data_IF_368728125611
#
_entry.id   IF_368728125611
#
_cell.length_a   1.000
_cell.length_b   1.000
_cell.length_c   1.000
_cell.angle_alpha   90.00
_cell.angle_beta   90.00
_cell.angle_gamma   90.00
#
_symmetry.space_group_name_H-M   'P 1'
#
loop_
_entity.id
_entity.type
_entity.pdbx_description
1 polymer ?
#
# COMPACT_ATOMS: atom_id res chain seq x y z
N UNK A 1 -4.80 -4.83 -8.77
CA UNK A 1 -5.10 -4.01 -7.56
C UNK A 1 -4.43 -4.73 -6.53
N UNK A 2 -5.15 -4.83 -5.18
CA UNK A 2 -4.38 -5.57 -4.00
C UNK A 2 -5.09 -6.94 -4.18
N UNK A 3 -4.91 -7.82 -3.31
CA UNK A 3 -6.08 -9.36 -2.92
C UNK A 3 -7.41 -9.21 -1.93
N UNK A 4 -8.51 -9.27 -2.01
CA UNK A 4 -9.38 -9.41 -1.02
C UNK A 4 -9.72 -10.69 -0.30
N UNK A 5 -9.60 -11.01 0.63
CA UNK A 5 -10.42 -12.16 1.22
C UNK A 5 -11.88 -12.98 0.94
N UNK A 6 -12.30 -12.08 0.30
CA UNK A 6 -13.76 -12.42 -0.52
C UNK A 6 -14.26 -11.68 -1.71
N UNK A 7 -15.02 -11.64 -2.02
CA UNK A 7 -15.34 -11.02 -3.61
C UNK A 7 -15.70 -9.42 -3.27
N UNK A 8 -14.83 -8.97 -4.10
CA UNK A 8 -14.42 -7.46 -4.15
C UNK A 8 -14.71 -6.34 -5.30
N UNK A 9 -14.78 -5.13 -5.00
CA UNK A 9 -14.37 -4.53 -6.89
C UNK A 9 -13.50 -3.53 -6.21
N UNK A 10 -12.26 -3.59 -6.67
CA UNK A 10 -11.42 -2.14 -5.96
C UNK A 10 -11.25 -1.31 -8.27
N UNK A 11 -10.89 0.46 -7.33
CA UNK A 11 -10.92 1.28 -8.41
C UNK A 11 -10.59 2.21 -7.54
N UNK A 12 -9.31 3.39 -8.56
CA UNK A 12 -8.61 4.45 -8.54
C UNK A 12 -8.02 4.51 -7.64
N UNK A 13 -6.68 3.32 -7.98
CA UNK A 13 -6.14 3.06 -6.71
C UNK A 13 -4.26 3.83 -7.43
N UNK A 14 -4.01 4.23 -5.93
CA UNK A 14 -2.56 4.98 -6.49
C UNK A 14 -1.74 4.38 -5.15
N UNK A 15 -0.57 3.63 -5.55
CA UNK A 15 0.01 2.94 -5.46
C UNK A 15 1.83 4.22 -5.41
N UNK A 16 2.38 4.38 -4.21
CA UNK A 16 3.65 5.48 -3.85
C UNK A 16 4.45 4.22 -3.35
N UNK A 17 6.25 4.24 -3.87
CA UNK A 17 7.38 3.66 -3.08
C UNK A 17 7.95 5.02 -3.60
N UNK A 18 8.37 5.69 -2.01
CA UNK A 18 9.89 6.57 -1.88
C UNK A 18 10.48 5.91 -0.85
N UNK A 19 11.79 6.05 -1.57
CA UNK A 19 13.43 5.41 -0.98
C UNK A 19 13.67 6.84 -0.54
N UNK A 20 14.21 6.88 1.18
CA UNK A 20 15.09 7.57 1.37
C UNK A 20 15.55 7.39 2.87
N UNK A 21 16.16 8.26 3.33
CA UNK A 21 17.03 8.21 4.84
C UNK A 21 15.57 8.20 5.96
N UNK A 22 16.09 7.40 6.89
CA UNK A 22 14.62 7.65 7.69
C UNK A 22 14.96 8.57 8.97
N UNK A 23 13.97 9.67 9.12
CA UNK A 23 14.28 10.96 9.81
C UNK A 23 14.81 11.20 10.89
N UNK A 24 15.18 10.08 11.69
CA UNK A 24 15.57 9.70 13.21
C UNK A 24 17.00 9.54 13.42
N UNK A 25 17.49 8.50 12.33
CA UNK A 25 18.55 7.87 12.35
C UNK A 25 19.07 7.70 11.36
N UNK A 26 19.03 8.04 10.42
CA UNK A 26 19.58 8.21 9.03
C UNK A 26 19.71 6.66 8.16
N UNK A 27 18.98 5.83 8.84
CA UNK A 27 18.68 4.50 8.25
C UNK A 27 17.83 4.36 6.46
N UNK A 28 18.35 3.39 6.07
CA UNK A 28 17.74 3.63 4.66
C UNK A 28 16.15 2.68 4.45
N UNK A 29 15.25 2.93 3.97
CA UNK A 29 13.77 2.86 3.98
C UNK A 29 13.46 2.93 2.94
N UNK A 30 12.45 2.73 2.63
CA UNK A 30 11.26 2.53 1.37
C UNK A 30 9.98 3.09 2.55
N UNK A 31 9.23 4.46 1.86
CA UNK A 31 8.08 4.57 2.35
C UNK A 31 6.64 3.90 1.38
N UNK A 32 5.95 3.32 1.34
CA UNK A 32 5.11 2.99 1.07
C UNK A 32 3.45 3.46 0.80
N UNK A 33 2.80 3.79 -0.06
CA UNK A 33 1.84 4.68 0.45
C UNK A 33 0.97 3.74 -0.70
N UNK A 34 -0.47 3.83 0.26
CA UNK A 34 -1.35 2.59 -0.92
C UNK A 34 -2.99 3.27 -0.33
N UNK A 35 -3.33 3.49 -1.35
CA UNK A 35 -5.19 3.87 -1.44
C UNK A 35 -5.43 3.37 -2.46
N UNK A 36 -7.25 2.69 -2.57
CA UNK A 36 -8.08 2.48 -3.58
C UNK A 36 -9.48 2.56 -2.75
N UNK A 37 -10.64 2.74 -3.89
CA UNK A 37 -11.64 2.78 -3.53
C UNK A 37 -12.15 1.30 -3.81
N UNK A 38 -12.70 0.78 -2.19
CA UNK A 38 -13.04 -0.52 -1.93
C UNK A 38 -14.67 -0.43 -2.55
N UNK A 39 -15.27 -1.71 -2.73
CA UNK A 39 -16.19 -1.84 -3.29
C UNK A 39 -16.13 -3.37 -2.38
N UNK A 40 -17.37 -3.81 -1.37
CA UNK A 40 -17.19 -5.12 -0.42
C UNK A 40 -18.56 -5.40 -1.20
N UNK A 41 -18.59 -6.75 -2.42
CA UNK A 41 -19.23 -7.94 -2.81
C UNK A 41 -19.88 -9.05 -2.28
N UNK A 42 -19.20 -9.05 -0.99
CA UNK A 42 -19.39 -10.72 -0.29
C UNK A 42 -20.52 -9.83 0.51
N UNK A 43 -21.47 -10.93 0.79
CA UNK A 43 -22.71 -10.65 1.92
C UNK A 43 -22.32 -10.83 3.53
N UNK A 44 -20.61 -10.20 3.85
CA UNK A 44 -20.28 -10.36 4.93
C UNK A 44 -19.05 -9.50 4.59
N UNK A 45 -18.10 -9.62 5.79
CA UNK A 45 -16.86 -8.34 6.64
C UNK A 45 -15.92 -9.38 5.39
N UNK A 46 -14.97 -8.56 5.01
CA UNK A 46 -13.72 -8.73 3.97
C UNK A 46 -12.68 -8.42 4.34
N UNK A 47 -11.31 -8.10 3.44
CA UNK A 47 -10.29 -7.67 4.21
C UNK A 47 -9.44 -7.44 2.44
N UNK A 48 -8.55 -6.83 2.82
CA UNK A 48 -7.61 -6.20 1.90
C UNK A 48 -5.99 -6.90 2.20
N UNK A 49 -5.28 -8.06 1.90
CA UNK A 49 -4.40 -8.21 2.08
C UNK A 49 -3.31 -7.39 1.37
N UNK A 50 -1.81 -6.97 1.64
CA UNK A 50 -0.86 -6.20 1.22
C UNK A 50 0.41 -6.75 1.67
N UNK A 51 1.14 -7.67 1.08
CA UNK A 51 2.84 -8.13 1.21
C UNK A 51 3.96 -7.05 1.05
N UNK A 52 4.29 -6.88 2.24
CA UNK A 52 5.57 -5.78 2.54
C UNK A 52 6.63 -6.09 2.06
N UNK A 53 8.00 -5.72 1.55
CA UNK A 53 9.29 -6.77 1.11
C UNK A 53 10.40 -6.22 2.33
N UNK A 54 9.47 -6.04 3.93
CA UNK A 54 10.50 -6.49 5.18
C UNK A 54 9.99 -7.47 5.39
N UNK A 55 11.07 -8.04 6.62
CA UNK A 55 10.65 -9.14 7.42
C UNK A 55 9.75 -9.01 8.61
N UNK A 56 10.34 -7.79 9.12
CA UNK A 56 9.35 -7.40 10.04
C UNK A 56 9.05 -6.24 10.21
N UNK A 57 7.48 -5.74 10.32
CA UNK A 57 7.09 -4.64 10.81
C UNK A 57 6.05 -4.56 11.72
N UNK A 58 6.03 -3.12 12.32
CA UNK A 58 5.57 -2.84 13.67
C UNK A 58 4.48 -1.74 13.46
N UNK A 59 3.60 -1.77 14.72
CA UNK A 59 2.22 -0.66 14.08
C UNK A 59 2.90 0.97 14.12
N UNK A 60 3.83 0.86 14.70
CA UNK A 60 4.71 2.53 15.14
C UNK A 60 5.06 2.72 13.77
N UNK A 61 5.27 1.86 12.69
CA UNK A 61 5.78 2.44 11.21
C UNK A 61 4.39 2.99 10.12
N UNK A 62 3.73 2.49 10.74
CA UNK A 62 1.86 2.53 9.91
C UNK A 62 2.00 4.53 10.40
N UNK A 63 2.50 5.52 9.16
CA UNK A 63 2.89 6.88 9.55
C UNK A 63 0.80 7.22 9.19
N UNK A 64 0.60 7.47 10.76
CA UNK A 64 -0.58 8.21 10.56
C UNK A 64 -1.26 9.52 9.60
N UNK A 65 -1.66 9.54 8.91
CA UNK A 65 -1.90 10.97 7.96
C UNK A 65 -2.54 11.68 8.68
N UNK A 66 -3.60 11.68 9.99
CA UNK A 66 -4.42 12.45 10.38
C UNK A 66 -5.34 13.29 9.53
N UNK A 67 -5.08 14.38 9.29
CA UNK A 67 -5.97 15.63 8.72
C UNK A 67 -5.86 15.37 7.46
N UNK A 68 -4.64 15.17 6.42
CA UNK A 68 -3.93 15.28 5.54
C UNK A 68 -4.34 13.98 4.94
N UNK A 69 -5.90 13.29 4.46
CA UNK A 69 -5.84 12.36 3.86
C UNK A 69 -5.81 12.46 2.13
N UNK A 70 -5.58 13.69 1.77
CA UNK A 70 -5.49 14.04 0.62
C UNK A 70 -4.11 13.52 -0.03
N UNK A 71 -3.11 13.15 0.90
CA UNK A 71 -2.05 12.91 0.32
C UNK A 71 -0.95 12.68 -0.38
N UNK A 72 -1.87 11.49 -1.25
CA UNK A 72 -1.33 10.61 -2.32
C UNK A 72 -1.95 10.96 -3.49
N UNK A 73 -3.49 11.54 -3.53
CA UNK A 73 -3.99 12.78 -4.70
C UNK A 73 -3.17 13.76 -4.84
N UNK A 74 -2.50 14.62 -3.84
CA UNK A 74 -1.63 15.65 -4.05
C UNK A 74 -0.44 15.47 -4.80
N UNK A 75 0.08 14.09 -5.09
CA UNK A 75 1.33 13.34 -5.39
C UNK A 75 0.71 12.78 -6.91
N UNK A 76 -0.47 12.49 -7.05
CA UNK A 76 -0.63 12.09 -8.44
C UNK A 76 -1.01 13.49 -9.02
N UNK A 77 -1.93 14.55 -8.45
CA UNK A 77 -1.87 16.29 -8.83
C UNK A 77 -0.69 16.66 -9.85
N UNK A 78 0.34 16.59 -8.83
CA UNK A 78 2.17 17.19 -9.38
C UNK A 78 1.85 16.34 -10.62
N UNK A 79 1.56 15.01 -11.40
CA UNK A 79 1.74 14.39 -12.08
C UNK A 79 0.68 14.14 -13.27
N UNK A 80 -0.28 13.86 -13.08
CA UNK A 80 -1.62 14.41 -13.61
C UNK A 80 -1.92 15.44 -14.42
N UNK A 81 -3.19 15.40 -15.84
CA UNK A 81 -3.17 16.67 -16.64
C UNK A 81 -4.57 17.27 -15.25
N UNK A 82 -4.66 18.38 -14.78
CA UNK A 82 -5.44 19.08 -14.12
C UNK A 82 -7.13 18.88 -13.75
N UNK A 83 -7.39 17.96 -13.57
CA UNK A 83 -8.72 17.84 -12.78
C UNK A 83 -9.06 17.86 -11.18
N UNK A 84 -9.93 17.70 -10.64
CA UNK A 84 -10.49 18.40 -9.42
C UNK A 84 -11.50 17.50 -8.34
N UNK A 85 -11.01 16.56 -7.32
CA UNK A 85 -11.56 15.92 -5.89
C UNK A 85 -11.47 16.73 -4.44
N UNK A 86 -11.85 16.12 -3.59
CA UNK A 86 -12.21 16.71 -2.17
C UNK A 86 -12.03 15.59 -1.31
N UNK A 87 -11.89 15.73 0.13
CA UNK A 87 -11.44 14.77 1.33
C UNK A 87 -12.24 14.29 2.28
N UNK A 88 -11.90 13.75 3.56
CA UNK A 88 -12.14 13.32 4.28
C UNK A 88 -11.81 12.56 5.67
N UNK A 89 -12.16 12.60 7.26
CA UNK A 89 -11.22 12.48 8.51
C UNK A 89 -11.66 11.71 9.61
N UNK A 90 -11.40 11.30 11.05
CA UNK A 90 -9.86 10.72 11.14
C UNK A 90 -10.21 9.93 12.31
N UNK A 91 -8.85 9.67 13.02
CA UNK A 91 -8.76 8.23 13.92
C UNK A 91 -7.89 8.05 15.29
N UNK A 92 -7.78 7.17 15.90
CA UNK A 92 -6.75 6.51 17.41
C UNK A 92 -6.53 5.57 17.46
N UNK A 93 -5.12 5.13 18.02
CA UNK A 93 -4.45 4.13 18.28
C UNK A 93 -3.71 3.28 19.84
N UNK A 94 -3.27 2.32 19.51
CA UNK A 94 -2.47 1.86 20.74
C UNK A 94 -2.00 0.60 20.60
N UNK A 95 -0.83 0.35 21.37
CA UNK A 95 -0.01 -0.64 22.20
C UNK A 95 0.37 -1.93 21.76
N UNK A 96 1.18 -2.17 22.28
CA UNK A 96 2.15 -3.76 22.04
C UNK A 96 2.55 -4.91 22.80
N UNK A 97 2.57 -6.35 22.41
CA UNK A 97 3.42 -7.48 22.55
C UNK A 97 3.25 -8.62 21.19
N UNK A 98 3.86 -9.49 21.13
CA UNK A 98 4.32 -10.06 20.18
C UNK A 98 3.44 -11.05 19.53
N UNK A 99 3.89 -11.38 18.29
CA UNK A 99 2.56 -12.53 17.32
C UNK A 99 1.54 -12.59 16.93
N UNK A 100 1.38 -11.69 15.50
CA UNK A 100 0.12 -11.32 14.87
C UNK A 100 -0.49 -9.71 15.64
N UNK A 101 0.15 -8.64 15.29
CA UNK A 101 -0.65 -7.55 16.05
C UNK A 101 -1.62 -7.26 15.38
N UNK A 102 -2.38 -6.97 16.51
CA UNK A 102 -4.09 -6.12 16.26
C UNK A 102 -4.17 -4.99 16.49
N UNK A 103 -4.78 -4.19 15.56
CA UNK A 103 -4.80 -2.08 15.45
C UNK A 103 -5.43 -1.59 15.00
N UNK A 104 -6.46 -0.82 15.27
CA UNK A 104 -7.08 0.29 14.40
C UNK A 104 -6.35 1.54 13.78
N UNK A 105 -6.46 1.43 11.91
CA UNK A 105 -5.76 2.21 10.95
C UNK A 105 -6.96 2.43 10.06
N UNK A 106 -7.07 3.49 9.54
CA UNK A 106 -8.34 3.59 8.93
C UNK A 106 -9.69 3.17 9.23
N UNK A 107 -10.64 2.95 8.10
CA UNK A 107 -11.68 2.30 8.50
C UNK A 107 -11.36 0.82 8.84
N UNK A 108 -10.20 0.37 8.92
CA UNK A 108 -9.70 -0.95 8.77
C UNK A 108 -9.23 -1.42 10.62
N UNK A 109 -9.62 -2.94 10.86
CA UNK A 109 -8.66 -3.72 11.93
C UNK A 109 -7.74 -4.09 11.24
N UNK A 110 -6.63 -3.48 11.36
CA UNK A 110 -5.39 -4.51 10.56
C UNK A 110 -4.34 -5.38 11.30
N UNK A 111 -4.64 -6.55 11.33
CA UNK A 111 -3.35 -7.86 11.43
C UNK A 111 -2.64 -7.79 10.73
N UNK A 112 -1.14 -7.60 11.35
CA UNK A 112 0.13 -7.94 10.93
C UNK A 112 1.01 -8.80 11.40
N UNK A 113 1.37 -9.56 10.40
CA UNK A 113 2.03 -10.65 10.55
C UNK A 113 3.51 -10.64 10.06
N UNK A 114 4.30 -11.49 10.71
CA UNK A 114 5.67 -12.35 9.68
C UNK A 114 5.35 -12.73 9.05
N UNK A 115 4.36 -13.95 9.56
CA UNK A 115 3.89 -15.54 9.21
C UNK A 115 2.34 -15.31 8.98
N UNK A 116 2.22 -15.69 7.66
CA UNK A 116 0.41 -15.38 7.44
C UNK A 116 0.08 -16.54 7.86
N UNK A 117 0.94 -17.56 8.26
CA UNK A 117 -0.08 -18.92 8.81
C UNK A 117 -0.13 -18.53 10.13
N UNK A 118 -0.24 -17.34 10.99
CA UNK A 118 -0.57 -17.57 12.21
C UNK A 118 -2.15 -16.40 12.45
N UNK A 119 -1.92 -16.04 10.99
CA UNK A 119 -3.25 -14.61 10.65
C UNK A 119 -4.77 -15.33 11.29
N UNK A 120 -4.65 -16.53 10.94
CA UNK A 120 -6.23 -17.72 10.87
C UNK A 120 -6.06 -17.59 13.05
N UNK A 121 -5.60 -17.76 13.82
CA UNK A 121 -5.44 -17.82 15.41
C UNK A 121 -5.60 -17.02 15.75
N UNK A 122 -5.38 -15.67 15.10
CA UNK A 122 -5.60 -14.03 15.84
C UNK A 122 -6.83 -13.80 15.24
N UNK A 123 -7.74 -14.03 14.30
CA UNK A 123 -8.86 -13.18 13.61
C UNK A 123 -9.60 -13.34 14.79
N UNK A 124 -10.06 -13.78 15.97
CA UNK A 124 -10.42 -13.89 17.22
C UNK A 124 -10.54 -12.95 17.40
N UNK A 125 -9.55 -11.80 17.76
CA UNK A 125 -9.10 -10.71 17.87
C UNK A 125 -9.93 -9.19 17.01
N UNK A 126 -10.13 -9.39 15.88
CA UNK A 126 -11.23 -8.57 15.12
C UNK A 126 -12.17 -8.42 15.80
N UNK A 127 -12.99 -7.52 15.91
CA UNK A 127 -14.25 -7.51 15.83
C UNK A 127 -15.05 -8.24 14.80
N UNK A 128 -16.25 -9.24 15.45
CA UNK A 128 -17.19 -10.06 14.97
C UNK A 128 -17.64 -9.42 13.59
N UNK A 129 -17.97 -8.29 13.56
CA UNK A 129 -18.61 -7.29 12.08
C UNK A 129 -17.93 -7.39 11.16
N UNK A 130 -16.20 -6.99 11.59
CA UNK A 130 -15.81 -7.22 10.29
C UNK A 130 -14.57 -8.05 9.94
N UNK A 131 -14.67 -9.22 10.60
CA UNK A 131 -13.94 -10.28 11.04
C UNK A 131 -14.22 -10.70 9.25
N UNK A 132 -13.70 -11.16 8.63
CA UNK A 132 -13.06 -12.26 7.25
C UNK A 132 -13.12 -13.44 7.07
N UNK A 133 -13.84 -13.71 6.47
CA UNK A 133 -13.40 -15.25 6.26
C UNK A 133 -12.24 -15.80 5.55
N UNK A 134 -10.78 -16.03 5.95
CA UNK A 134 -9.73 -16.32 4.67
C UNK A 134 -10.33 -17.84 4.31
N UNK A 135 -9.72 -18.49 3.23
CA UNK A 135 -9.49 -19.41 2.74
C UNK A 135 -8.23 -19.65 2.66
N UNK A 136 -7.68 -21.28 3.32
CA UNK A 136 -6.91 -21.87 3.07
C UNK A 136 -5.20 -21.59 1.97
N UNK A 137 -6.19 -21.75 0.92
CA UNK A 137 -5.23 -21.55 -0.03
C UNK A 137 -4.64 -19.99 -0.34
N UNK A 138 -5.16 -19.30 -0.04
CA UNK A 138 -5.13 -17.78 -0.08
C UNK A 138 -3.76 -17.82 1.03
N UNK A 139 -3.44 -18.21 2.20
CA UNK A 139 -2.62 -17.87 3.15
C UNK A 139 -1.55 -19.06 3.00
N UNK A 140 -1.56 -19.89 2.35
CA UNK A 140 -1.10 -21.26 1.56
C UNK A 140 0.05 -20.30 0.71
N UNK A 141 -0.15 -19.68 -0.27
CA UNK A 141 0.24 -18.64 -1.32
C UNK A 141 0.47 -17.88 -0.54
N UNK A 142 0.50 -17.13 0.42
CA UNK A 142 1.24 -15.58 0.93
C UNK A 142 2.68 -16.87 2.01
N UNK A 143 2.58 -17.82 2.44
CA UNK A 143 3.44 -18.48 2.66
C UNK A 143 4.47 -18.71 1.79
N UNK A 144 3.88 -19.21 0.98
CA UNK A 144 4.93 -19.84 -0.22
C UNK A 144 5.69 -18.81 -1.47
N UNK A 145 4.85 -17.93 -1.34
CA UNK A 145 5.42 -16.99 -2.71
C UNK A 145 5.99 -15.75 -1.88
N UNK A 146 5.27 -15.60 -0.29
CA UNK A 146 6.40 -14.19 0.13
C UNK A 146 6.78 -15.02 1.80
N UNK A 147 7.73 -15.87 1.92
CA UNK A 147 7.98 -16.43 2.70
C UNK A 147 8.62 -15.50 4.15
N UNK A 148 9.69 -14.14 3.61
CA UNK A 148 10.45 -13.21 3.70
C UNK A 148 9.27 -12.01 4.19
N UNK A 149 8.17 -11.72 3.76
CA UNK A 149 7.85 -10.48 4.05
C UNK A 149 6.72 -10.03 4.87
N UNK A 150 6.59 -9.15 5.71
CA UNK A 150 5.15 -8.75 6.73
C UNK A 150 4.37 -8.60 6.01
N UNK A 151 2.91 -10.03 6.17
CA UNK A 151 1.64 -9.47 5.67
C UNK A 151 0.87 -8.40 6.74
N UNK A 152 0.17 -7.35 6.17
CA UNK A 152 -0.95 -6.91 6.28
C UNK A 152 -2.31 -7.06 5.96
N UNK A 153 -3.43 -7.11 6.58
CA UNK A 153 -4.53 -7.95 6.52
C UNK A 153 -5.40 -6.82 7.10
N UNK A 154 -5.99 -5.98 5.87
CA UNK A 154 -7.06 -4.99 6.70
C UNK A 154 -8.00 -5.08 6.65
N UNK A 155 -8.85 -5.40 7.46
CA UNK A 155 -10.40 -6.14 8.06
C UNK A 155 -11.17 -5.31 8.02
N UNK A 156 -12.10 -4.98 6.96
CA UNK A 156 -13.29 -3.67 6.89
C UNK A 156 -14.89 -4.98 7.03
N UNK A 157 -15.86 -3.80 7.47
CA UNK A 157 -17.65 -4.19 6.85
C UNK A 157 -17.71 -3.58 5.52
N UNK A 158 -19.24 -3.62 5.16
CA UNK A 158 -19.18 -3.28 4.74
C UNK A 158 -20.30 -1.64 4.25
N UNK A 159 -20.33 -1.41 5.84
CA UNK A 159 -20.38 0.44 5.95
C UNK A 159 -18.95 1.08 5.68
N UNK A 160 -18.12 0.91 5.80
CA UNK A 160 -16.62 1.72 5.84
C UNK A 160 -15.82 1.72 4.99
N UNK A 161 -15.98 0.76 3.68
CA UNK A 161 -15.37 0.44 2.32
C UNK A 161 -14.70 1.39 1.70
N UNK A 162 -15.79 1.97 1.82
CA UNK A 162 -15.74 3.28 0.45
C UNK A 162 -15.15 4.66 0.94
N UNK A 163 -14.72 4.57 2.59
CA UNK A 163 -14.06 6.08 2.83
C UNK A 163 -12.55 5.86 3.28
N UNK A 164 -11.95 4.42 3.43
CA UNK A 164 -10.58 4.51 3.65
C UNK A 164 -9.22 5.29 3.12
N UNK A 165 -9.06 6.49 4.23
CA UNK A 165 -7.86 7.11 4.08
C UNK A 165 -6.58 5.96 3.38
N UNK A 166 -5.58 6.91 2.89
CA UNK A 166 -4.69 6.50 1.76
C UNK A 166 -3.60 5.61 3.13
N UNK A 167 -3.13 4.72 3.47
CA UNK A 167 -2.62 4.03 4.28
C UNK A 167 -0.86 4.25 3.53
N UNK A 168 0.00 4.73 4.57
CA UNK A 168 1.21 5.14 4.87
C UNK A 168 2.24 4.77 5.58
N UNK A 169 3.27 3.26 5.23
CA UNK A 169 3.89 2.88 5.91
C UNK A 169 5.30 2.74 5.61
N UNK A 170 6.09 2.93 6.68
CA UNK A 170 7.65 2.84 6.53
C UNK A 170 8.47 1.47 6.72
N UNK A 171 9.41 0.77 5.85
CA UNK A 171 10.23 -0.10 6.58
C UNK A 171 11.72 -0.20 5.88
N UNK A 172 12.21 -0.95 6.54
CA UNK A 172 13.59 -1.31 5.75
C UNK A 172 13.32 -2.62 4.86
N UNK A 173 13.67 -2.09 3.43
CA UNK A 173 13.43 -2.93 2.49
C UNK A 173 14.43 -4.10 2.14
N UNK A 174 13.93 -5.30 1.65
CA UNK A 174 14.82 -6.55 1.49
C UNK A 174 15.64 -6.31 0.25
N UNK A 175 15.09 -5.01 -0.58
CA UNK A 175 16.37 -4.82 -1.90
C UNK A 175 16.20 -3.59 -1.44
N UNK A 176 17.26 -2.68 -1.24
CA UNK A 176 17.38 -1.17 -0.86
C UNK A 176 17.13 -0.51 -2.37
N UNK A 177 18.33 -1.02 -3.60
CA UNK A 177 17.92 -0.81 -4.74
C UNK A 177 16.65 -0.99 -5.87
N UNK A 178 15.77 -1.48 -4.92
CA UNK A 178 15.03 -1.61 -5.72
C UNK A 178 13.33 -1.14 -5.02
N UNK A 179 12.57 -0.26 -5.78
CA UNK A 179 11.44 0.08 -5.02
C UNK A 179 10.44 -0.42 -5.92
N UNK A 180 8.97 -1.63 -4.86
CA UNK A 180 8.16 -2.13 -5.38
C UNK A 180 6.95 -1.70 -4.71
N UNK A 181 5.78 -1.60 -5.13
CA UNK A 181 4.77 -1.51 -4.84
C UNK A 181 3.58 -2.49 -5.08
N UNK A 182 2.82 -3.19 -3.83
CA UNK A 182 2.03 -4.40 -3.88
C UNK A 182 0.81 -4.01 -4.93
N UNK A 183 0.57 -4.93 -6.16
CA UNK A 183 0.05 -4.42 -6.93
C UNK A 183 -0.44 -6.17 -7.87
N UNK A 184 -0.58 -6.81 -6.93
CA UNK A 184 -1.06 -8.75 -7.16
C UNK A 184 -2.69 -8.82 -7.30
N UNK A 185 -3.52 -8.82 -8.12
CA UNK A 185 -4.98 -9.24 -7.95
C UNK A 185 -5.38 -10.27 -8.02
N UNK A 186 -6.58 -10.32 -6.89
CA UNK A 186 -7.77 -10.99 -6.81
C UNK A 186 -8.63 -10.80 -5.95
N UNK A 187 -9.81 -10.85 -6.79
CA UNK A 187 -10.91 -10.39 -5.31
C UNK A 187 -11.66 -11.41 -5.13
N UNK A 188 -11.47 -12.62 -5.00
CA UNK A 188 -11.81 -13.61 -5.29
C UNK A 188 -12.10 -14.23 -3.62
N UNK A 189 -11.37 -13.98 -2.62
CA UNK A 189 -10.83 -14.54 -2.16
C UNK A 189 -9.80 -15.66 -2.00
N UNK A 190 -9.70 -16.33 -3.25
CA UNK A 190 -8.90 -16.46 -3.55
C UNK A 190 -7.19 -16.53 -3.67
N UNK A 191 -6.22 -17.40 -3.82
CA UNK A 191 -5.28 -17.22 -4.43
C UNK A 191 -5.30 -16.59 -5.74
N UNK A 192 -4.15 -15.42 -6.25
CA UNK A 192 -4.12 -15.31 -7.25
C UNK A 192 -3.65 -15.57 -8.36
N UNK A 193 -4.61 -15.48 -9.65
CA UNK A 193 -3.49 -16.48 -10.92
C UNK A 193 -2.37 -15.52 -10.91
N UNK A 194 -1.39 -16.07 -11.28
CA UNK A 194 0.08 -15.37 -11.41
C UNK A 194 0.11 -15.15 -13.28
N UNK A 195 -0.52 -15.59 -13.55
CA UNK A 195 -0.52 -16.38 -15.25
C UNK A 195 -1.45 -15.41 -16.22
N UNK A 196 -2.31 -14.88 -15.04
CA UNK A 196 -3.48 -14.41 -15.91
C UNK A 196 -2.89 -12.56 -16.31
N UNK A 197 -3.56 -11.91 -17.58
CA UNK A 197 -3.39 -10.33 -17.63
C UNK A 197 -5.04 -10.20 -16.79
N UNK A 198 -4.68 -9.07 -16.07
CA UNK A 198 -5.98 -8.50 -15.31
C UNK A 198 -5.89 -7.25 -15.89
N UNK A 199 -7.06 -6.65 -15.48
CA UNK A 199 -7.31 -5.40 -15.91
C UNK A 199 -6.28 -4.34 -14.45
N UNK A 200 -5.72 -3.07 -15.40
CA UNK A 200 -5.26 -2.27 -14.33
C UNK A 200 -5.93 -0.62 -14.37
N UNK A 201 -6.00 -0.23 -13.20
CA UNK A 201 -6.42 1.07 -12.66
C UNK A 201 -5.48 1.67 -11.96
N UNK A 202 -4.08 2.02 -12.03
CA UNK A 202 -3.20 2.39 -11.25
C UNK A 202 -2.38 4.02 -11.46
N UNK A 203 -2.76 4.49 -10.75
CA UNK A 203 -1.45 5.53 -10.42
C UNK A 203 0.10 4.84 -9.83
N UNK A 204 0.85 5.11 -10.28
CA UNK A 204 2.09 4.26 -9.46
C UNK A 204 3.47 5.17 -9.46
N UNK A 205 3.42 5.77 -8.52
CA UNK A 205 4.55 6.74 -8.03
C UNK A 205 5.53 6.41 -7.42
N UNK A 206 6.84 7.39 -7.71
CA UNK A 206 8.13 7.14 -6.83
C UNK A 206 8.37 8.14 -6.77
N UNK A 207 9.88 8.20 -5.76
CA UNK A 207 10.36 9.01 -5.15
C UNK A 207 11.65 8.82 -4.52
N UNK A 208 12.71 9.46 -4.83
CA UNK A 208 14.05 9.51 -3.96
C UNK A 208 14.64 10.29 -3.64
N UNK A 209 15.59 11.04 -2.48
CA UNK A 209 15.84 11.85 -1.50
C UNK A 209 17.31 11.85 -2.20
N UNK A 210 18.01 11.04 -3.08
CA UNK A 210 18.92 10.85 -3.69
C UNK A 210 18.33 11.68 -5.75
N UNK A 211 17.68 11.91 -5.62
CA UNK A 211 16.64 12.43 -6.93
C UNK A 211 17.65 13.63 -7.00
N UNK A 212 17.98 14.63 -8.11
CA UNK A 212 18.59 15.62 -8.53
C UNK A 212 17.27 16.82 -8.36
N UNK A 213 17.86 17.88 -7.65
CA UNK A 213 16.78 19.12 -7.32
C UNK A 213 16.17 19.83 -8.68
N UNK A 214 17.10 19.31 -9.37
CA UNK A 214 16.47 20.33 -10.62
C UNK A 214 16.61 18.76 -11.68
N UNK A 215 15.46 19.66 -12.69
CA UNK A 215 14.69 18.97 -13.86
C UNK A 215 14.33 17.26 -13.40
N UNK A 216 14.62 16.86 -12.08
CA UNK A 216 13.61 15.51 -12.15
C UNK A 216 12.69 15.67 -11.22
N UNK A 217 11.37 15.13 -11.94
CA UNK A 217 10.07 14.64 -11.03
C UNK A 217 9.56 16.40 -11.20
N UNK A 218 7.95 16.23 -10.44
CA UNK A 218 7.25 16.47 -10.50
C UNK A 218 6.61 17.66 -8.85
N UNK A 219 7.13 18.73 -8.49
CA UNK A 219 7.11 18.95 -7.12
C UNK A 219 5.88 18.58 -6.79
N UNK A 220 5.53 18.11 -5.66
CA UNK A 220 4.37 17.63 -4.68
C UNK A 220 3.66 19.26 -3.54
N UNK A 221 2.89 19.62 -3.67
CA UNK A 221 2.54 20.94 -2.96
C UNK A 221 1.97 19.75 -1.49
N UNK A 222 2.86 20.61 -0.26
CA UNK A 222 2.44 20.13 1.08
C UNK A 222 2.37 21.48 1.45
N UNK A 223 0.73 21.77 2.57
CA UNK A 223 0.56 22.85 3.48
C UNK A 223 1.78 22.99 4.31
N UNK A 224 1.90 24.18 4.81
CA UNK A 224 2.89 24.67 5.46
C UNK A 224 2.18 24.14 7.03
N UNK A 225 1.08 23.73 7.43
CA UNK A 225 0.71 23.26 8.62
C UNK A 225 0.50 21.99 8.91
N UNK A 226 0.91 21.36 7.72
CA UNK A 226 0.88 19.96 7.97
C UNK A 226 2.06 19.26 9.16
N UNK A 227 1.51 17.82 9.95
CA UNK A 227 2.59 17.57 11.03
C UNK A 227 3.70 16.94 10.46
N UNK A 228 4.41 17.59 11.31
CA UNK A 228 6.22 17.72 10.99
C UNK A 228 6.32 16.05 10.53
N UNK A 229 5.86 14.99 11.79
CA UNK A 229 6.29 13.97 11.82
C UNK A 229 5.79 13.16 10.33
N UNK A 230 4.53 13.74 9.79
CA UNK A 230 3.71 12.73 8.62
C UNK A 230 4.52 13.84 7.36
N UNK A 231 4.87 14.78 7.44
CA UNK A 231 5.87 15.51 6.71
C UNK A 231 7.64 14.95 6.06
N UNK A 232 7.84 14.42 7.19
CA UNK A 232 9.47 14.06 7.29
C UNK A 232 9.40 12.74 6.25
N UNK A 233 8.16 12.27 6.12
CA UNK A 233 7.94 10.94 5.37
C UNK A 233 7.94 11.43 3.80
N UNK A 234 7.44 12.23 3.59
CA UNK A 234 6.78 12.56 2.35
C UNK A 234 7.46 13.18 1.28
N UNK A 235 7.98 13.35 -0.01
CA UNK A 235 8.74 13.63 -0.54
C UNK A 235 8.26 15.08 -1.33
N UNK A 236 9.54 16.20 -1.33
CA UNK A 236 8.93 17.34 -2.07
C UNK A 236 8.83 16.94 -3.54
N UNK A 237 9.23 15.56 -4.39
CA UNK A 237 9.27 15.42 -5.98
C UNK A 237 8.86 13.95 -6.47
N UNK A 238 7.72 13.59 -7.37
CA UNK A 238 7.66 12.43 -7.64
C UNK A 238 7.54 12.54 -9.10
N UNK A 239 7.86 11.02 -9.49
CA UNK A 239 7.37 10.41 -10.94
C UNK A 239 6.57 9.62 -10.85
N UNK A 240 5.66 9.38 -11.68
CA UNK A 240 4.71 8.74 -12.20
C UNK A 240 4.18 8.40 -13.29
N UNK A 241 3.44 7.21 -13.54
CA UNK A 241 2.38 7.17 -14.48
C UNK A 241 1.23 6.37 -14.43
N UNK A 242 0.19 6.57 -14.77
CA UNK A 242 -1.41 5.93 -14.77
C UNK A 242 -0.97 4.87 -15.94
N UNK A 243 -1.61 3.80 -15.08
CA UNK A 243 -1.70 2.33 -16.04
C UNK A 243 -3.46 1.98 -16.11
N UNK A 244 -3.95 2.41 -16.75
CA UNK A 244 -5.65 2.00 -17.41
C UNK A 244 -5.99 2.08 -18.59
N UNK A 245 -7.16 2.80 -18.67
CA UNK A 245 -7.56 3.20 -20.22
C UNK A 245 -8.28 1.87 -20.81
N UNK A 246 -8.47 0.76 -20.09
CA UNK A 246 -8.97 -1.06 -20.90
C UNK A 246 -7.49 -1.84 -20.71
N UNK A 247 -6.42 -1.42 -20.62
CA UNK A 247 -5.34 -1.86 -20.29
C UNK A 247 -5.16 -3.31 -19.45
N UNK A 248 -4.98 -4.21 -20.17
CA UNK A 248 -4.46 -5.52 -19.50
C UNK A 248 -3.05 -5.77 -19.00
N UNK A 249 -2.18 -6.12 -17.83
CA UNK A 249 -1.07 -6.55 -17.68
C UNK A 249 -1.02 -7.41 -17.00
N UNK A 250 0.26 -8.80 -16.99
CA UNK A 250 0.26 -9.71 -16.62
C UNK A 250 0.47 -9.34 -14.72
N UNK A 251 -0.45 -10.51 -14.18
CA UNK A 251 -0.62 -10.89 -12.81
C UNK A 251 0.25 -10.07 -11.66
N UNK A 252 0.77 -9.07 -11.17
CA UNK A 252 2.31 -8.72 -9.85
C UNK A 252 1.95 -7.93 -9.70
N UNK A 253 3.54 -7.55 -9.33
CA UNK A 253 3.54 -5.86 -8.63
C UNK A 253 4.41 -5.16 -9.49
N UNK A 254 4.11 -3.64 -9.31
CA UNK A 254 4.93 -2.79 -10.07
C UNK A 254 6.61 -2.59 -9.32
N UNK A 255 7.29 -2.83 -9.96
CA UNK A 255 8.70 -2.14 -9.25
C UNK A 255 9.28 -1.60 -10.63
N UNK A 256 10.78 -0.51 -9.87
CA UNK A 256 11.63 -0.14 -10.55
C UNK A 256 12.98 -0.12 -9.78
N UNK A 257 14.16 -0.33 -10.59
CA UNK A 257 15.30 -0.15 -9.88
C UNK A 257 15.81 1.39 -9.32
N UNK A 258 16.44 1.58 -8.55
CA UNK A 258 16.80 2.80 -8.10
C UNK A 258 17.54 3.54 -9.29
N UNK A 259 18.40 3.37 -9.40
CA UNK A 259 19.00 3.89 -10.69
C UNK A 259 18.24 4.02 -11.61
N UNK A 260 17.73 3.20 -12.37
CA UNK A 260 16.41 3.83 -13.51
C UNK A 260 15.38 4.53 -13.12
N UNK A 261 14.91 4.42 -11.92
CA UNK A 261 14.32 5.86 -11.62
C UNK A 261 15.02 7.01 -11.35
N UNK A 262 16.34 7.20 -11.15
CA UNK A 262 17.06 8.26 -10.78
C UNK A 262 17.66 8.93 -12.47
N UNK A 263 17.50 8.34 -13.26
CA UNK A 263 17.56 8.46 -14.77
C UNK A 263 15.96 8.88 -15.18
N UNK A 264 15.11 9.01 -14.45
CA UNK A 264 13.74 9.19 -15.10
C UNK A 264 13.35 8.28 -16.28
N UNK A 265 13.77 6.92 -16.15
CA UNK A 265 13.45 6.04 -17.02
C UNK A 265 11.89 4.95 -16.41
N UNK A 266 10.59 5.87 -16.48
CA UNK A 266 9.69 4.78 -16.06
C UNK A 266 9.58 3.66 -17.31
N UNK A 267 9.73 4.03 -18.27
CA UNK A 267 9.42 2.60 -18.89
C UNK A 267 10.46 1.60 -18.54
N UNK A 268 11.27 1.59 -17.68
CA UNK A 268 11.68 0.40 -16.77
C UNK A 268 10.89 -0.06 -15.78
N UNK A 269 9.81 0.57 -15.47
CA UNK A 269 8.59 0.03 -14.09
C UNK A 269 8.27 -1.21 -15.02
N UNK A 270 8.53 -2.46 -14.64
CA UNK A 270 8.32 -3.71 -14.79
C UNK A 270 6.96 -4.20 -13.94
N UNK A 271 6.55 -5.78 -14.29
CA UNK A 271 5.36 -5.87 -13.37
C UNK A 271 6.01 -7.62 -13.07
N UNK A 272 6.70 -7.49 -11.85
CA UNK A 272 7.06 -8.27 -11.02
C UNK A 272 6.11 -9.44 -10.32
N UNK A 273 6.93 -10.53 -10.67
CA UNK A 273 6.19 -11.97 -10.34
C UNK A 273 6.91 -12.17 -8.80
N UNK A 274 6.37 -13.02 -7.59
CA UNK A 274 6.93 -13.64 -6.38
C UNK A 274 8.05 -14.39 -6.60
#
# INVERSE_FOLDING_TARGET
MCISAGDAAFSGTVLYCGRQRHPEDGGLIHVLGYQNTAENLAGGPNAMLLHLPTRHLTPEQFISVGSDDDVLRRMVDAVAPPEVETDGMDWMDAGPEPVVRVFEHDVYTVLLADDPGLIPAALHRVPWKRRPRLKPELLTFYAERFPDHAIALCCFDNADAKRAKPLLVWYQPHDPDRLTVPALDSHTGGAPDLDADVPVDHWVLFSSDEAPSDGWGAPVAHPERMRHRLRSFLPDRVVGRYYGDGQTLRNGDFGIRHHDLLAGDLDRVERRRP
#
